data_IF_551762172206
#
_entry.id   IF_551762172206
#
_cell.length_a   1.000
_cell.length_b   1.000
_cell.length_c   1.000
_cell.angle_alpha   90.00
_cell.angle_beta   90.00
_cell.angle_gamma   90.00
#
_symmetry.space_group_name_H-M   'P 1'
#
loop_
_entity.id
_entity.type
_entity.pdbx_description
1 polymer ?
#
# COMPACT_ATOMS: atom_id res chain seq x y z
N UNK A 1 -0.89 -2.61 4.41
CA UNK A 1 0.09 -3.47 2.88
C UNK A 1 1.32 -4.85 3.17
N UNK A 2 0.96 -5.38 2.54
CA UNK A 2 2.01 -7.08 3.06
C UNK A 2 2.71 -7.40 1.84
N UNK A 3 3.87 -7.24 1.76
CA UNK A 3 4.83 -8.00 0.68
C UNK A 3 5.00 -9.49 0.49
N UNK A 4 3.96 -10.18 -0.47
CA UNK A 4 4.34 -11.34 -0.53
C UNK A 4 5.50 -12.29 -1.00
N UNK A 5 6.38 -12.98 -0.33
CA UNK A 5 7.43 -13.41 -0.80
C UNK A 5 8.05 -14.24 -1.90
N UNK A 6 6.61 -15.08 -2.61
CA UNK A 6 6.06 -15.48 -4.05
C UNK A 6 6.36 -14.80 -4.68
N UNK A 7 5.65 -13.15 -4.57
CA UNK A 7 5.67 -12.28 -5.59
C UNK A 7 6.98 -11.47 -5.92
N UNK A 8 7.81 -11.91 -5.50
CA UNK A 8 9.71 -12.16 -6.22
C UNK A 8 10.27 -13.25 -6.36
N UNK A 9 9.36 -14.38 -6.38
CA UNK A 9 9.67 -16.16 -6.97
C UNK A 9 10.41 -16.53 -5.72
N UNK A 10 10.11 -16.00 -4.50
CA UNK A 10 11.02 -16.94 -3.53
C UNK A 10 10.13 -17.15 -2.42
N UNK A 11 10.49 -18.25 -1.72
CA UNK A 11 9.75 -19.21 -0.96
C UNK A 11 10.51 -18.41 0.84
N UNK A 12 9.65 -18.42 1.45
CA UNK A 12 9.92 -17.52 3.06
C UNK A 12 11.58 -18.18 3.89
N UNK A 13 12.24 -17.33 4.04
CA UNK A 13 13.32 -17.84 4.55
C UNK A 13 12.78 -17.71 6.02
N UNK A 14 11.84 -17.91 7.05
CA UNK A 14 11.59 -18.38 8.33
C UNK A 14 11.95 -20.04 8.48
N UNK A 15 11.62 -20.27 9.59
CA UNK A 15 11.36 -21.58 9.63
C UNK A 15 10.23 -22.33 9.49
N UNK A 16 9.34 -21.50 9.67
CA UNK A 16 8.01 -22.04 9.21
C UNK A 16 7.67 -21.83 7.95
N UNK A 17 8.47 -21.90 7.19
CA UNK A 17 8.26 -21.34 5.59
C UNK A 17 6.95 -20.84 5.24
N UNK A 18 6.46 -19.78 6.27
CA UNK A 18 5.32 -18.43 6.36
C UNK A 18 6.11 -16.93 6.21
N UNK A 19 5.44 -15.98 5.71
CA UNK A 19 5.29 -14.85 6.36
C UNK A 19 5.04 -14.53 7.47
N UNK A 20 5.41 -13.41 7.83
CA UNK A 20 5.02 -13.91 10.20
C UNK A 20 4.81 -11.68 10.09
N UNK A 21 4.97 -11.30 11.08
CA UNK A 21 4.82 -10.32 11.55
C UNK A 21 5.65 -9.50 10.44
N UNK A 22 4.50 -8.24 9.95
CA UNK A 22 5.00 -7.22 9.33
C UNK A 22 5.89 -6.35 9.53
N UNK A 23 7.54 -6.65 8.05
CA UNK A 23 8.31 -5.92 8.28
C UNK A 23 8.71 -4.72 8.68
N UNK A 24 9.43 -3.83 8.99
CA UNK A 24 9.49 -2.15 9.02
C UNK A 24 9.47 -1.86 7.59
N UNK A 25 9.62 -2.15 7.11
CA UNK A 25 9.09 -1.82 5.32
C UNK A 25 7.95 -1.51 4.97
N UNK A 26 7.45 -2.58 5.45
CA UNK A 26 5.66 -2.81 5.63
C UNK A 26 5.04 -1.95 6.01
N UNK A 27 5.67 -2.12 7.41
CA UNK A 27 4.90 -0.48 8.42
C UNK A 27 4.83 0.76 7.59
N UNK A 28 5.95 0.84 7.31
CA UNK A 28 6.20 2.30 6.86
C UNK A 28 5.69 2.29 5.18
N UNK A 29 5.49 1.33 4.18
CA UNK A 29 4.33 1.36 3.25
C UNK A 29 3.07 1.85 3.92
N UNK A 30 2.73 1.14 4.72
CA UNK A 30 1.66 1.31 5.25
C UNK A 30 1.02 2.77 5.55
N UNK A 31 2.04 3.39 6.59
CA UNK A 31 1.28 4.67 6.74
C UNK A 31 1.73 5.70 5.63
N UNK A 32 2.57 5.32 4.56
CA UNK A 32 2.55 6.05 3.52
C UNK A 32 1.66 6.05 2.89
N UNK A 33 0.65 5.53 2.72
CA UNK A 33 -0.29 4.97 2.06
C UNK A 33 -1.32 6.04 3.00
N UNK A 34 -1.19 5.49 4.36
CA UNK A 34 -2.60 5.97 5.30
C UNK A 34 -2.79 7.70 4.95
N UNK A 35 -1.19 8.40 5.41
CA UNK A 35 -1.19 9.93 5.44
C UNK A 35 -1.77 10.42 4.53
N UNK A 36 -1.79 10.38 3.29
CA UNK A 36 -2.59 11.28 1.81
C UNK A 36 -4.19 11.06 2.32
N UNK A 37 -4.68 10.05 2.88
CA UNK A 37 -5.77 9.55 2.47
C UNK A 37 -6.75 10.14 3.67
N UNK A 38 -6.34 9.85 4.81
CA UNK A 38 -6.82 10.00 5.66
C UNK A 38 -7.29 11.13 5.81
N UNK A 39 -7.22 12.37 5.39
CA UNK A 39 -7.78 13.95 5.68
C UNK A 39 -8.74 13.85 4.68
N UNK A 40 -8.74 13.03 3.52
CA UNK A 40 -9.78 13.37 2.79
C UNK A 40 -10.67 12.62 3.32
N UNK A 41 -11.09 11.52 4.24
CA UNK A 41 -12.72 11.51 4.98
C UNK A 41 -13.36 12.85 5.54
N UNK A 42 -14.48 12.59 5.24
CA UNK A 42 -15.44 13.83 5.70
C UNK A 42 -15.34 13.61 7.55
N UNK A 43 -15.12 15.01 8.33
CA UNK A 43 -14.82 14.63 9.38
C UNK A 43 -15.78 13.85 10.75
N UNK A 44 -17.01 13.68 10.17
CA UNK A 44 -17.82 13.02 10.54
C UNK A 44 -17.93 11.81 10.51
N UNK A 45 -17.31 11.17 9.45
CA UNK A 45 -17.41 9.97 8.92
C UNK A 45 -16.55 8.80 10.07
N UNK A 46 -17.44 8.31 10.74
CA UNK A 46 -16.87 6.96 11.41
C UNK A 46 -16.98 5.92 11.26
N UNK A 47 -17.30 5.66 10.36
CA UNK A 47 -17.68 4.17 9.82
C UNK A 47 -15.80 3.54 9.57
N UNK A 48 -15.66 2.28 9.76
CA UNK A 48 -14.79 1.93 10.12
C UNK A 48 -14.01 1.97 8.68
N UNK A 49 -12.80 1.93 8.11
CA UNK A 49 -12.45 1.73 6.52
C UNK A 49 -11.03 1.06 6.90
N UNK A 50 -10.43 -0.25 5.86
CA UNK A 50 -9.68 -0.47 6.41
C UNK A 50 -9.22 -1.17 4.67
N UNK A 51 -8.02 -1.05 4.32
CA UNK A 51 -7.53 -0.84 3.00
C UNK A 51 -6.40 -1.68 3.24
N UNK A 52 -6.96 -3.38 2.25
CA UNK A 52 -5.68 -3.95 2.41
C UNK A 52 -4.64 -4.30 0.96
N UNK A 53 -4.00 -3.08 0.98
CA UNK A 53 -3.01 -3.55 -0.03
C UNK A 53 -2.11 -4.63 -0.25
N UNK A 54 -1.94 -5.75 -0.76
CA UNK A 54 -1.49 -7.09 -0.56
C UNK A 54 -0.50 -7.09 -2.30
N UNK A 55 1.18 -7.06 -2.33
CA UNK A 55 2.13 -6.72 -3.53
C UNK A 55 2.18 -8.77 -4.01
N UNK A 56 1.56 -9.00 -5.33
CA UNK A 56 1.28 -10.06 -5.39
C UNK A 56 2.28 -10.92 -6.75
N UNK A 57 2.86 -9.24 -7.53
CA UNK A 57 3.96 -9.90 -8.44
C UNK A 57 5.08 -8.71 -8.14
N UNK A 58 6.15 -8.76 -8.16
CA UNK A 58 7.31 -7.46 -8.23
C UNK A 58 8.03 -7.70 -9.26
N UNK A 59 8.10 -6.47 -10.24
CA UNK A 59 9.51 -6.11 -11.10
C UNK A 59 10.13 -5.37 -9.82
N UNK A 60 11.89 -6.22 -9.91
CA UNK A 60 12.87 -5.34 -9.14
C UNK A 60 12.92 -3.97 -9.69
N UNK A 61 12.80 -3.34 -10.43
CA UNK A 61 12.96 -2.53 -10.96
C UNK A 61 11.91 -1.32 -10.76
N UNK A 62 11.14 -1.65 -10.22
CA UNK A 62 9.74 -1.04 -9.97
C UNK A 62 9.16 -1.29 -8.60
N UNK A 63 9.21 0.17 -7.39
CA UNK A 63 9.17 -0.21 -5.93
C UNK A 63 7.52 -0.27 -6.34
N UNK A 64 6.61 -1.46 -5.30
CA UNK A 64 5.68 -1.61 -5.43
C UNK A 64 4.92 -0.32 -4.60
N UNK A 65 5.84 0.64 -4.13
CA UNK A 65 4.79 1.48 -2.65
C UNK A 65 3.87 2.44 -3.83
N UNK A 66 4.33 3.17 -4.78
CA UNK A 66 3.85 3.94 -5.14
C UNK A 66 2.18 3.25 -6.05
N UNK A 67 3.04 2.21 -6.95
CA UNK A 67 1.95 1.28 -7.18
C UNK A 67 0.58 1.02 -6.34
N UNK A 68 1.19 0.54 -4.80
CA UNK A 68 -0.25 0.17 -3.96
C UNK A 68 -0.86 1.65 -3.68
N UNK A 69 -0.41 2.86 -3.27
CA UNK A 69 -0.80 4.25 -3.38
C UNK A 69 -1.73 4.53 -4.26
N UNK A 70 -1.17 4.15 -5.23
CA UNK A 70 -2.17 4.19 -6.95
C UNK A 70 -3.74 3.54 -6.56
N UNK A 71 -3.19 2.39 -6.26
CA UNK A 71 -3.98 0.95 -6.16
C UNK A 71 -4.91 1.29 -5.06
N UNK A 72 -4.05 2.15 -3.77
CA UNK A 72 -5.21 2.65 -2.21
C UNK A 72 -6.67 3.67 -3.55
N UNK A 73 -5.69 4.45 -3.73
CA UNK A 73 -6.72 5.29 -4.17
C UNK A 73 -8.31 4.97 -4.69
N UNK A 74 -7.55 4.06 -5.99
CA UNK A 74 -8.24 4.26 -6.73
C UNK A 74 -9.48 3.29 -5.96
N UNK A 75 -9.00 1.93 -5.33
CA UNK A 75 -10.43 1.21 -4.76
C UNK A 75 -11.04 2.32 -3.95
N UNK A 76 -10.57 3.47 -3.00
CA UNK A 76 -11.22 3.94 -2.26
C UNK A 76 -12.17 4.84 -3.38
N UNK A 77 -11.67 5.42 -4.25
CA UNK A 77 -12.54 6.12 -5.10
C UNK A 77 -14.19 5.52 -5.78
N UNK A 78 -13.47 4.15 -5.76
CA UNK A 78 -14.60 2.91 -6.41
C UNK A 78 -15.62 2.70 -5.62
N UNK A 79 -15.00 2.65 -4.27
CA UNK A 79 -15.81 1.84 -3.44
C UNK A 79 -17.29 2.49 -2.71
N UNK A 80 -17.61 3.88 -2.86
CA UNK A 80 -18.88 4.38 -3.04
C UNK A 80 -18.66 5.26 -1.84
N UNK A 81 -17.43 4.96 -0.58
CA UNK A 81 -17.75 5.46 1.07
C UNK A 81 -16.91 7.30 0.53
N UNK A 82 -17.79 8.30 1.16
CA UNK A 82 -17.28 9.24 1.49
C UNK A 82 -15.50 9.86 1.47
N UNK A 83 -15.75 10.11 -0.09
CA UNK A 83 -13.63 9.79 -0.04
C UNK A 83 -13.04 11.21 -0.92
N UNK A 84 -12.90 12.43 -0.59
CA UNK A 84 -12.68 13.59 -1.61
C UNK A 84 -11.01 13.50 -2.14
N UNK A 85 -10.70 12.43 -3.09
CA UNK A 85 -10.14 12.07 -3.80
C UNK A 85 -10.47 12.25 -5.44
N UNK A 86 -10.13 11.33 -6.34
CA UNK A 86 -8.62 10.53 -6.22
C UNK A 86 -7.66 11.33 -5.60
N UNK A 87 -6.31 10.43 -5.14
CA UNK A 87 -5.03 10.59 -4.99
C UNK A 87 -3.93 10.49 -6.01
N UNK A 88 -3.22 10.79 -6.33
CA UNK A 88 -1.91 10.36 -6.93
C UNK A 88 -0.94 10.27 -6.30
N UNK A 89 0.41 9.53 -6.77
CA UNK A 89 1.18 9.09 -6.18
C UNK A 89 3.10 9.67 -7.02
N UNK A 90 3.62 10.33 -6.90
CA UNK A 90 5.08 9.87 -7.62
C UNK A 90 6.35 9.32 -6.93
N UNK A 91 7.40 9.28 -7.19
CA UNK A 91 8.61 9.56 -6.70
C UNK A 91 9.43 9.69 -7.71
N UNK A 92 10.39 11.20 -7.19
CA UNK A 92 11.20 12.14 -8.08
C UNK A 92 12.74 11.50 -7.30
N UNK A 93 13.68 10.98 -8.46
CA UNK A 93 15.08 11.03 -8.45
C UNK A 93 15.61 12.38 -8.84
N UNK A 94 16.75 12.78 -8.05
CA UNK A 94 17.87 13.62 -8.66
C UNK A 94 19.04 13.12 -8.99
N UNK A 95 19.43 13.25 -10.90
CA UNK A 95 20.21 12.60 -11.31
C UNK A 95 20.88 13.53 -12.46
N UNK A 96 22.05 13.72 -12.54
CA UNK A 96 22.79 14.45 -13.07
C UNK A 96 23.47 13.94 -14.86
#
# INVERSE_FOLDING_TARGET
>A
YQERTYAAGRIPGSFFRREGRPSEGETLTSRLIDRPIRPLFPDSFLNEVQVIATVVSVNPQVNPDIVAMIGASAALSLSGIPFNGPIGAARVGYIN
#
